data_IF_911340808554
#
_entry.id   IF_911340808554
#
_cell.length_a   1.000
_cell.length_b   1.000
_cell.length_c   1.000
_cell.angle_alpha   90.00
_cell.angle_beta   90.00
_cell.angle_gamma   90.00
#
_symmetry.space_group_name_H-M   'P 1'
#
loop_
_entity.id
_entity.type
_entity.pdbx_description
1 polymer ?
#
# COMPACT_ATOMS: atom_id res chain seq x y z
N UNK A 1 6.38 2.30 10.12
CA UNK A 1 5.77 1.57 9.32
C UNK A 1 6.03 0.84 8.73
N UNK A 2 5.41 -0.15 8.67
CA UNK A 2 5.55 -1.13 7.09
C UNK A 2 4.49 -2.05 6.78
N UNK A 3 4.73 -2.01 5.16
CA UNK A 3 3.51 -2.94 4.62
C UNK A 3 3.94 -3.94 4.05
N UNK A 4 3.12 -5.15 4.07
CA UNK A 4 3.22 -6.86 3.75
C UNK A 4 2.54 -6.86 2.80
N UNK A 5 2.79 -6.94 1.52
CA UNK A 5 2.06 -7.41 0.56
C UNK A 5 2.36 -8.64 0.33
N UNK A 6 1.24 -9.97 0.11
CA UNK A 6 1.39 -11.22 -0.29
C UNK A 6 0.50 -11.98 -1.20
N UNK A 7 1.22 -12.16 -2.08
CA UNK A 7 0.37 -13.32 -3.21
C UNK A 7 0.58 -15.01 -3.16
N UNK A 8 -0.24 -15.81 -2.58
CA UNK A 8 0.05 -17.09 -2.61
C UNK A 8 1.48 -17.51 -1.72
N UNK A 9 2.87 -17.50 -2.15
CA UNK A 9 3.88 -17.48 -1.20
C UNK A 9 5.02 -16.60 -1.52
N UNK A 10 4.69 -15.65 -2.49
CA UNK A 10 5.41 -14.34 -2.48
C UNK A 10 4.75 -13.31 -1.38
N UNK A 11 5.88 -13.02 -1.16
CA UNK A 11 5.66 -11.91 0.52
C UNK A 11 6.58 -10.69 -0.65
N UNK A 12 6.47 -9.76 -0.40
CA UNK A 12 7.01 -8.20 -0.39
C UNK A 12 7.00 -7.29 1.20
N UNK A 13 7.38 -7.14 1.31
CA UNK A 13 7.96 -5.96 2.39
C UNK A 13 8.23 -4.50 2.03
N UNK A 14 7.56 -3.63 2.55
CA UNK A 14 7.54 -2.06 1.98
C UNK A 14 7.79 -1.61 3.32
N UNK A 15 9.05 -1.17 3.78
CA UNK A 15 9.50 -0.53 5.02
C UNK A 15 9.81 0.86 4.82
N UNK A 16 10.07 1.36 3.62
CA UNK A 16 10.57 2.72 3.38
C UNK A 16 9.26 3.15 3.43
N UNK A 17 9.03 4.36 4.13
CA UNK A 17 7.46 5.05 4.31
C UNK A 17 7.82 6.38 3.92
N UNK A 18 7.03 7.27 3.17
CA UNK A 18 7.04 8.99 3.16
C UNK A 18 5.18 9.67 3.76
N UNK A 19 5.18 10.53 3.86
CA UNK A 19 3.97 11.16 4.44
C UNK A 19 3.73 12.57 4.01
N UNK A 20 2.84 12.87 3.56
CA UNK A 20 2.16 13.81 2.97
C UNK A 20 1.31 13.70 1.72
N UNK A 21 1.17 15.22 1.04
CA UNK A 21 0.31 15.40 -0.13
C UNK A 21 1.24 16.18 -1.35
N UNK A 22 1.67 17.29 -0.89
CA UNK A 22 2.68 17.58 -1.96
C UNK A 22 4.05 17.40 -1.42
N UNK A 23 4.07 17.85 -0.29
CA UNK A 23 6.00 17.97 0.01
C UNK A 23 5.93 16.57 1.15
N UNK A 24 6.24 15.65 1.09
CA UNK A 24 6.57 14.52 1.35
C UNK A 24 7.66 14.64 2.28
N UNK A 25 7.15 14.02 3.97
CA UNK A 25 8.37 13.75 4.50
C UNK A 25 8.57 12.24 4.74
N UNK A 26 10.23 11.55 5.14
CA UNK A 26 10.61 10.60 5.53
C UNK A 26 10.04 10.19 6.90
N UNK A 27 9.94 8.87 6.79
CA UNK A 27 8.66 8.86 7.86
C UNK A 27 10.11 7.95 8.93
N UNK A 28 10.69 8.41 9.85
CA UNK A 28 11.18 8.43 10.68
C UNK A 28 10.45 7.87 12.31
N UNK A 29 9.21 8.48 11.88
CA UNK A 29 8.57 8.07 12.93
C UNK A 29 7.41 8.86 13.12
N UNK A 30 5.94 8.65 13.71
CA UNK A 30 4.87 10.11 13.33
C UNK A 30 4.52 10.50 14.69
N UNK A 31 4.42 11.32 15.22
CA UNK A 31 3.91 12.19 16.54
C UNK A 31 2.29 11.72 16.34
N UNK A 32 1.19 11.39 17.06
CA UNK A 32 0.04 11.29 17.19
C UNK A 32 -0.65 11.69 18.63
N UNK A 33 -0.93 13.43 18.38
CA UNK A 33 -1.53 13.82 19.57
C UNK A 33 -2.79 13.38 19.81
N UNK A 34 -3.59 14.24 20.97
CA UNK A 34 -4.98 13.97 21.24
C UNK A 34 -6.04 13.67 20.29
N UNK A 35 -6.15 14.51 19.27
CA UNK A 35 -6.48 14.88 18.22
C UNK A 35 -6.51 14.13 17.05
N UNK A 36 -5.19 13.19 17.43
CA UNK A 36 -5.04 12.19 15.70
C UNK A 36 -4.51 13.47 15.09
N UNK A 37 -4.15 12.38 13.85
CA UNK A 37 -3.23 13.01 12.65
C UNK A 37 -4.16 11.60 11.51
N UNK A 38 -4.17 12.74 10.80
CA UNK A 38 -4.38 12.01 8.95
C UNK A 38 -3.07 12.60 8.54
N UNK A 39 -2.77 11.40 7.23
CA UNK A 39 -2.21 11.82 6.09
C UNK A 39 -1.98 10.83 5.15
N UNK A 40 -1.93 11.35 3.97
CA UNK A 40 -1.62 10.13 3.11
C UNK A 40 -0.34 9.66 3.38
N UNK A 41 0.07 8.80 3.07
CA UNK A 41 1.07 7.18 3.75
C UNK A 41 1.32 6.29 2.46
N UNK A 42 2.47 6.97 1.64
CA UNK A 42 3.14 6.17 0.41
C UNK A 42 4.29 5.20 0.96
N UNK A 43 3.82 4.05 0.63
CA UNK A 43 4.88 3.00 0.87
C UNK A 43 6.11 2.65 -0.53
N UNK A 44 6.99 2.69 -0.43
CA UNK A 44 7.91 2.85 -1.64
C UNK A 44 8.53 1.46 -1.61
N UNK A 45 8.71 1.09 -3.02
CA UNK A 45 8.86 0.01 -3.44
C UNK A 45 10.90 -0.14 -2.83
N UNK A 46 11.34 -0.91 -2.55
CA UNK A 46 13.04 -1.17 -2.22
C UNK A 46 13.52 -1.39 -2.90
N UNK A 47 15.02 -0.37 -3.35
CA UNK A 47 15.50 -0.69 -4.46
C UNK A 47 17.11 -1.96 -4.49
N UNK A 48 15.68 -2.40 -5.20
CA UNK A 48 16.20 -4.10 -5.30
C UNK A 48 16.07 -4.17 -6.99
N UNK A 49 16.94 -5.34 -7.08
CA UNK A 49 17.53 -5.55 -8.98
C UNK A 49 16.36 -6.28 -9.34
N UNK A 50 15.45 -7.01 -8.44
CA UNK A 50 13.86 -7.35 -9.51
C UNK A 50 12.88 -6.37 -9.03
N UNK A 51 11.83 -5.82 -10.45
CA UNK A 51 11.23 -5.07 -10.04
C UNK A 51 10.13 -5.84 -9.49
N UNK A 52 9.64 -5.68 -8.20
CA UNK A 52 8.63 -6.10 -8.04
C UNK A 52 6.93 -5.73 -8.94
N UNK A 53 6.44 -6.54 -9.62
CA UNK A 53 5.41 -6.81 -10.77
C UNK A 53 4.21 -6.99 -9.80
N UNK A 54 3.47 -6.59 -9.93
CA UNK A 54 1.45 -6.63 -10.07
C UNK A 54 1.23 -7.52 -11.13
N UNK A 55 1.15 -8.56 -10.82
CA UNK A 55 -0.09 -9.68 -12.05
C UNK A 55 -1.53 -10.46 -11.49
N UNK A 56 -1.94 -10.57 -12.19
CA UNK A 56 -3.36 -11.43 -11.47
C UNK A 56 -3.23 -11.71 -9.94
N UNK A 57 -4.44 -12.24 -9.81
CA UNK A 57 -4.26 -12.85 -8.29
C UNK A 57 -5.10 -11.76 -6.90
N UNK A 58 -5.35 -12.54 -5.82
CA UNK A 58 -5.75 -12.18 -4.58
C UNK A 58 -4.54 -12.02 -3.86
N UNK A 59 -4.38 -10.51 -3.46
CA UNK A 59 -3.21 -9.97 -2.65
C UNK A 59 -3.90 -10.01 -1.61
N UNK A 60 -2.89 -10.34 -0.01
CA UNK A 60 -3.26 -9.42 1.09
C UNK A 60 -2.10 -8.46 1.44
N UNK A 61 -2.79 -7.30 1.70
CA UNK A 61 -2.24 -6.03 2.14
C UNK A 61 -2.33 -6.09 3.92
N UNK A 62 -1.12 -6.20 4.56
CA UNK A 62 -1.21 -5.80 5.98
C UNK A 62 -0.71 -4.70 6.31
N UNK A 63 -1.20 -3.60 6.79
CA UNK A 63 -0.51 -2.55 7.85
C UNK A 63 -0.30 -3.15 9.45
N UNK A 64 1.20 -2.76 9.25
CA UNK A 64 1.93 -2.64 10.75
C UNK A 64 2.54 -1.82 11.39
N UNK A 65 2.42 -1.26 12.63
CA UNK A 65 2.52 -0.14 13.10
C UNK A 65 3.45 -0.65 14.49
N UNK A 66 4.63 0.02 14.86
CA UNK A 66 5.20 -0.01 16.45
C UNK A 66 5.08 1.20 17.28
N UNK A 67 4.56 1.21 18.06
CA UNK A 67 4.84 2.63 19.29
C UNK A 67 6.06 2.25 19.70
N UNK A 68 6.48 3.51 20.28
CA UNK A 68 7.49 3.90 21.01
C UNK A 68 7.18 2.96 22.50
N UNK A 69 8.31 2.48 22.35
CA UNK A 69 8.50 1.05 23.63
C UNK A 69 7.95 -0.20 23.42
N UNK A 70 7.20 -0.20 22.49
CA UNK A 70 6.53 -1.76 22.38
C UNK A 70 8.04 -2.15 21.75
N UNK A 71 7.51 -3.78 22.25
CA UNK A 71 9.11 -4.81 21.13
C UNK A 71 8.48 -5.30 20.23
N UNK A 72 7.07 -5.61 19.77
CA UNK A 72 7.16 -6.34 18.85
C UNK A 72 5.85 -4.90 17.33
N UNK A 73 5.86 -5.03 16.54
CA UNK A 73 4.71 -4.26 15.60
C UNK A 73 3.84 -4.92 15.66
N UNK A 74 2.88 -4.00 15.88
CA UNK A 74 1.02 -4.59 15.94
C UNK A 74 0.89 -4.58 14.65
N UNK A 75 -0.11 -5.58 14.02
CA UNK A 75 -0.87 -5.78 12.67
C UNK A 75 -2.59 -4.54 13.36
N UNK A 76 -2.37 -3.54 12.35
CA UNK A 76 -2.91 -2.30 12.52
C UNK A 76 -3.93 -2.68 11.31
N UNK A 77 -4.46 -2.95 10.29
CA UNK A 77 -5.42 -3.41 9.39
C UNK A 77 -4.43 -4.41 8.34
N UNK A 78 -5.73 -5.27 8.26
CA UNK A 78 -5.33 -6.16 7.26
C UNK A 78 -6.78 -6.59 5.88
N UNK A 79 -6.30 -6.28 4.42
CA UNK A 79 -7.49 -6.58 3.37
C UNK A 79 -6.87 -7.43 2.27
N UNK A 80 -7.89 -8.12 1.28
CA UNK A 80 -7.57 -8.73 0.47
C UNK A 80 -8.19 -8.09 -0.68
N UNK A 81 -6.97 -7.85 -1.67
CA UNK A 81 -7.06 -6.75 -2.75
C UNK A 81 -7.41 -7.72 -3.99
N UNK A 82 -8.01 -8.00 -5.30
CA UNK A 82 -8.45 -8.75 -5.96
C UNK A 82 -7.41 -7.95 -7.59
N UNK A 83 -6.79 -8.43 -8.22
CA UNK A 83 -6.36 -7.51 -9.58
C UNK A 83 -6.33 -8.71 -10.64
N UNK A 84 -7.26 -8.37 -11.70
CA UNK A 84 -8.34 -9.69 -12.39
C UNK A 84 -6.54 -9.39 -14.04
N UNK A 85 -6.80 -10.40 -14.55
CA UNK A 85 -6.04 -10.21 -15.71
C UNK A 85 -5.89 -9.05 -16.58
N UNK A 86 -7.16 -8.47 -16.95
CA UNK A 86 -7.12 -6.83 -17.47
C UNK A 86 -6.80 -5.94 -16.82
N UNK A 87 -6.71 -6.06 -15.36
CA UNK A 87 -6.17 -4.99 -15.01
C UNK A 87 -4.60 -5.51 -14.30
N UNK A 88 -4.08 -6.36 -14.51
CA UNK A 88 -2.93 -6.44 -14.73
C UNK A 88 -1.98 -6.19 -16.03
N UNK A 89 -2.95 -6.42 -17.30
CA UNK A 89 -2.55 -6.31 -18.53
C UNK A 89 -2.75 -4.58 -18.49
N UNK A 90 -3.24 -3.76 -18.09
CA UNK A 90 -3.23 -2.25 -18.06
C UNK A 90 -2.23 -1.61 -17.22
N UNK A 91 -1.73 -2.33 -16.39
CA UNK A 91 -0.47 -2.17 -15.65
C UNK A 91 0.72 -2.34 -16.37
N UNK A 92 0.67 -2.91 -17.23
CA UNK A 92 1.94 -2.76 -18.23
C UNK A 92 2.15 -1.50 -18.77
N UNK A 93 1.02 -0.73 -18.88
CA UNK A 93 2.04 0.73 -19.08
C UNK A 93 2.41 1.33 -17.98
N UNK A 94 3.33 2.20 -17.82
CA UNK A 94 3.69 3.01 -16.81
C UNK A 94 3.02 4.21 -16.66
N UNK A 95 2.08 4.79 -17.33
CA UNK A 95 1.44 5.96 -17.14
C UNK A 95 -0.23 5.68 -16.29
N UNK A 96 -0.09 4.00 -16.27
CA UNK A 96 -1.29 3.64 -15.08
C UNK A 96 -1.47 3.32 -14.20
N UNK A 97 -2.27 3.70 -12.91
CA UNK A 97 -2.22 2.94 -11.69
C UNK A 97 -2.97 2.37 -11.61
N UNK A 98 -2.69 1.49 -10.79
CA UNK A 98 -4.67 1.07 -10.06
C UNK A 98 -4.46 1.23 -8.54
N UNK A 99 -6.05 1.55 -8.62
CA UNK A 99 -6.18 2.32 -7.53
C UNK A 99 -7.56 1.21 -6.23
N UNK A 100 -7.54 1.67 -5.25
CA UNK A 100 -9.01 0.72 -4.75
C UNK A 100 -9.53 1.35 -4.01
N UNK A 101 -10.51 2.09 -4.01
CA UNK A 101 -11.71 2.38 -3.48
C UNK A 101 -12.82 1.70 -2.46
N UNK A 102 -12.78 1.95 -1.45
CA UNK A 102 -14.11 1.57 -0.69
C UNK A 102 -15.56 1.24 -0.66
N UNK A 103 -15.80 0.44 -1.64
CA UNK A 103 -17.33 -0.06 -1.70
C UNK A 103 -18.11 0.02 -0.58
N UNK A 104 -18.56 1.14 -0.16
CA UNK A 104 -19.75 1.19 1.27
C UNK A 104 -20.58 0.12 0.96
N UNK A 105 -21.11 -0.30 0.05
CA UNK A 105 -22.19 -1.64 0.20
C UNK A 105 -21.86 -2.88 0.15
N UNK A 106 -20.54 -3.29 -0.71
CA UNK A 106 -19.97 -3.99 -1.00
C UNK A 106 -19.23 -4.87 0.19
N UNK A 107 -18.84 -3.54 1.29
CA UNK A 107 -17.54 -3.66 2.14
C UNK A 107 -16.67 -4.42 1.63
N UNK A 108 -16.22 -4.34 0.65
CA UNK A 108 -14.44 -4.06 -0.10
C UNK A 108 -14.13 -3.32 -1.01
N UNK A 109 -13.03 -3.49 -1.48
CA UNK A 109 -12.52 -2.44 -1.87
C UNK A 109 -12.50 -2.99 -3.44
N UNK A 110 -12.79 -2.01 -4.47
CA UNK A 110 -13.05 -1.83 -5.64
C UNK A 110 -11.46 -1.59 -6.15
N UNK A 111 -11.42 -2.29 -7.39
CA UNK A 111 -10.20 -2.13 -8.16
C UNK A 111 -10.66 -1.33 -9.24
N UNK A 112 -10.13 0.15 -9.66
CA UNK A 112 -9.90 0.16 -10.63
C UNK A 112 -8.39 1.27 -11.35
N UNK A 113 -8.44 1.71 -12.76
CA UNK A 113 -7.07 1.83 -13.49
C UNK A 113 -7.29 3.38 -13.66
N UNK A 114 -6.51 4.49 -13.30
CA UNK A 114 -6.63 5.85 -13.65
C UNK A 114 -5.18 5.60 -14.20
N UNK A 115 -5.40 6.60 -15.15
CA UNK A 115 -4.69 7.33 -16.83
C UNK A 115 -4.10 8.41 -16.13
N UNK A 116 -2.50 8.77 -15.91
CA UNK A 116 -2.23 9.85 -15.56
C UNK A 116 -1.75 10.86 -16.68
N UNK A 117 -3.06 11.85 -17.00
CA UNK A 117 -2.77 12.43 -17.63
C UNK A 117 -1.78 13.02 -17.86
N UNK A 118 -0.76 13.33 -18.33
CA UNK A 118 0.45 14.21 -18.42
C UNK A 118 0.28 15.72 -18.62
#
# INVERSE_FOLDING_TARGET
>A
MHVRVSRNELRQTFNIWVYGDDKLTRGSGLFVGENGVSFNHHFLTPRADTDFRFVEGTYRLELFAKLLGDKASKLVFAHSLSITEGLAEALADHKSGLYFDWGAESGQYIPHIDVRSS
#
